data_IF_567464690731
#
_entry.id   IF_567464690731
#
_cell.length_a   1.000
_cell.length_b   1.000
_cell.length_c   1.000
_cell.angle_alpha   90.00
_cell.angle_beta   90.00
_cell.angle_gamma   90.00
#
_symmetry.space_group_name_H-M   'P 1'
#
loop_
_entity.id
_entity.type
_entity.pdbx_description
1 polymer ?
#
# COMPACT_ATOMS: atom_id res chain seq x y z
N UNK A 1 2.27 -20.20 6.37
CA UNK A 1 2.41 -20.55 5.19
C UNK A 1 3.65 -21.38 4.64
N UNK A 2 4.13 -22.07 3.77
CA UNK A 2 5.08 -22.65 3.61
C UNK A 2 6.59 -21.90 2.71
N UNK A 3 7.11 -21.96 2.85
CA UNK A 3 8.63 -21.95 2.27
C UNK A 3 8.51 -22.12 0.84
N UNK A 4 8.46 -21.04 -0.30
CA UNK A 4 8.67 -20.84 -1.44
C UNK A 4 7.20 -20.95 -2.31
N UNK A 5 6.08 -20.90 -1.25
CA UNK A 5 4.29 -21.05 -1.95
C UNK A 5 4.25 -19.76 -2.27
N UNK A 6 3.62 -19.46 -3.75
CA UNK A 6 3.09 -17.95 -4.04
C UNK A 6 1.81 -17.77 -3.45
N UNK A 7 1.46 -16.86 -2.79
CA UNK A 7 0.30 -16.33 -2.32
C UNK A 7 -0.04 -14.83 -2.58
N UNK A 8 -1.09 -15.05 -2.90
CA UNK A 8 -2.19 -13.91 -2.69
C UNK A 8 -2.24 -12.76 -1.09
N UNK A 9 -2.23 -11.55 -0.89
CA UNK A 9 -2.67 -10.92 0.22
C UNK A 9 -3.18 -9.64 -0.72
N UNK A 10 -4.49 -9.01 0.34
CA UNK A 10 -5.20 -8.21 -0.05
C UNK A 10 -4.91 -6.89 0.66
N UNK A 11 -4.55 -5.31 0.29
CA UNK A 11 -4.69 -4.56 1.11
C UNK A 11 -5.73 -3.91 0.61
N UNK A 12 -7.26 -3.49 1.77
CA UNK A 12 -7.64 -2.52 1.51
C UNK A 12 -7.84 -1.54 2.27
N UNK A 13 -8.55 -0.49 1.99
CA UNK A 13 -8.49 1.13 2.33
C UNK A 13 -9.32 1.52 2.50
N UNK A 14 -9.61 2.48 3.69
CA UNK A 14 -10.62 2.67 4.00
C UNK A 14 -10.62 4.00 3.09
N UNK A 15 -12.32 4.87 2.96
CA UNK A 15 -12.26 5.93 2.53
C UNK A 15 -11.70 7.10 2.57
N UNK A 16 -11.24 8.38 2.20
CA UNK A 16 -11.13 9.44 2.92
C UNK A 16 -11.99 10.46 3.11
N UNK A 17 -12.51 11.10 4.01
CA UNK A 17 -13.25 12.36 3.57
C UNK A 17 -12.39 13.59 3.40
N UNK A 18 -12.48 14.59 2.42
CA UNK A 18 -11.68 15.83 2.81
C UNK A 18 -12.83 16.68 3.27
N UNK A 19 -11.69 17.04 4.45
CA UNK A 19 -12.60 18.32 5.23
C UNK A 19 -12.76 19.70 4.46
N UNK A 20 -13.24 20.15 4.12
CA UNK A 20 -13.39 21.38 3.52
C UNK A 20 -12.30 22.35 3.86
N UNK A 21 -12.85 22.52 5.51
CA UNK A 21 -12.37 23.40 5.82
C UNK A 21 -10.62 23.38 6.58
N UNK A 22 -9.57 22.31 6.03
CA UNK A 22 -8.56 21.60 6.17
C UNK A 22 -8.05 23.10 6.49
N UNK A 23 -7.78 24.28 5.25
CA UNK A 23 -7.27 25.37 5.38
C UNK A 23 -7.59 26.77 5.97
N UNK A 24 -8.84 26.77 6.25
CA UNK A 24 -9.17 28.07 6.76
C UNK A 24 -8.67 28.26 8.05
N UNK A 25 -8.25 29.67 7.61
CA UNK A 25 -7.31 30.41 9.16
C UNK A 25 -8.98 31.29 9.64
N UNK A 26 -9.06 31.17 10.95
CA UNK A 26 -9.93 31.65 12.01
C UNK A 26 -9.54 32.88 11.89
N UNK A 27 -8.13 32.78 11.73
CA UNK A 27 -7.93 34.50 12.38
C UNK A 27 -7.49 35.74 11.27
N UNK A 28 -7.19 35.12 10.00
CA UNK A 28 -7.33 35.88 8.72
C UNK A 28 -8.73 35.34 8.25
N UNK A 29 -9.81 36.13 8.01
CA UNK A 29 -11.01 35.73 7.32
C UNK A 29 -11.16 35.42 6.04
N UNK A 30 -9.64 35.11 5.27
CA UNK A 30 -9.72 34.54 3.88
C UNK A 30 -9.76 33.20 4.40
N UNK A 31 -11.24 32.73 3.72
CA UNK A 31 -11.36 31.02 2.98
C UNK A 31 -10.48 30.38 2.52
N UNK A 32 -9.34 29.78 2.93
CA UNK A 32 -8.49 29.32 1.84
C UNK A 32 -8.80 28.37 1.42
N UNK A 33 -10.10 28.42 0.44
CA UNK A 33 -11.01 27.36 -0.13
C UNK A 33 -11.37 26.24 0.12
N UNK A 34 -12.73 26.20 -0.30
CA UNK A 34 -13.40 24.70 0.16
C UNK A 34 -12.64 23.34 -0.94
N UNK A 35 -12.26 22.63 -0.34
CA UNK A 35 -12.11 21.31 -1.01
C UNK A 35 -12.81 20.60 -1.82
N UNK A 36 -13.00 20.84 -3.12
CA UNK A 36 -13.89 20.01 -3.73
C UNK A 36 -14.05 18.33 -4.01
N UNK A 37 -12.59 18.02 -4.36
CA UNK A 37 -12.49 16.96 -4.68
C UNK A 37 -10.94 16.44 -5.00
N UNK A 38 -10.56 15.36 -5.34
CA UNK A 38 -8.83 14.86 -5.38
C UNK A 38 -9.02 14.29 -6.56
N UNK A 39 -7.96 14.48 -6.91
CA UNK A 39 -7.40 14.11 -8.52
C UNK A 39 -5.85 13.96 -8.49
N UNK A 40 -5.45 13.33 -9.74
CA UNK A 40 -3.70 12.73 -9.44
C UNK A 40 -3.50 12.04 -8.65
N UNK A 41 -4.29 11.35 -7.66
CA UNK A 41 -3.87 10.44 -6.22
C UNK A 41 -3.23 9.27 -6.95
N UNK A 42 -2.26 9.30 -6.25
CA UNK A 42 -1.30 7.90 -5.85
C UNK A 42 -1.32 7.37 -4.36
N UNK A 43 -0.95 6.20 -4.22
CA UNK A 43 -0.66 5.38 -3.37
C UNK A 43 0.42 4.18 -3.53
N UNK A 44 1.53 4.59 -3.25
CA UNK A 44 2.80 3.96 -3.22
C UNK A 44 2.49 1.93 -2.15
N UNK A 45 2.95 1.21 -2.26
CA UNK A 45 3.19 0.39 -0.67
C UNK A 45 4.73 -0.45 -1.33
N UNK A 46 5.33 -0.53 -0.03
CA UNK A 46 6.07 -1.78 -0.68
C UNK A 46 6.22 -2.93 -0.99
N UNK A 47 6.96 -3.80 -1.90
CA UNK A 47 7.10 -5.54 -2.28
C UNK A 47 7.28 -6.00 -0.79
N UNK A 48 7.17 -6.80 -0.12
CA UNK A 48 7.62 -7.51 1.26
C UNK A 48 8.74 -7.66 1.11
N UNK A 49 10.36 -7.52 2.17
CA UNK A 49 11.35 -7.86 2.02
C UNK A 49 11.69 -9.22 2.22
N UNK A 50 12.54 -10.11 1.47
CA UNK A 50 12.50 -11.15 1.14
C UNK A 50 11.75 -12.24 0.83
N UNK A 51 10.97 -11.56 -0.25
CA UNK A 51 9.50 -12.66 -1.26
C UNK A 51 10.44 -11.71 -2.37
N UNK A 52 9.23 -13.16 -3.65
CA UNK A 52 9.39 -12.59 -4.84
C UNK A 52 8.50 -12.03 -5.59
N UNK A 53 8.57 -10.85 -6.23
CA UNK A 53 7.49 -10.49 -6.97
C UNK A 53 6.43 -11.20 -7.82
N UNK A 54 5.57 -11.55 -7.57
CA UNK A 54 4.97 -12.12 -9.03
C UNK A 54 4.16 -11.58 -9.75
N UNK A 55 3.02 -10.80 -9.13
CA UNK A 55 2.09 -9.97 -9.74
C UNK A 55 1.16 -9.04 -8.41
N UNK A 56 0.14 -7.90 -9.16
CA UNK A 56 -0.58 -6.70 -8.63
C UNK A 56 -1.37 -5.99 -9.36
N UNK A 57 -2.60 -6.06 -8.90
CA UNK A 57 -3.78 -5.76 -9.68
C UNK A 57 -4.27 -5.20 -8.42
N UNK A 58 -5.08 -4.02 -9.17
CA UNK A 58 -6.27 -3.11 -8.99
C UNK A 58 -7.76 -4.26 -7.92
N UNK A 59 -7.91 -3.94 -6.94
CA UNK A 59 -9.20 -4.47 -6.57
C UNK A 59 -10.48 -3.22 -6.76
N UNK A 60 -11.26 -3.16 -7.60
CA UNK A 60 -11.89 -2.45 -8.28
C UNK A 60 -12.95 -2.14 -7.45
N UNK A 61 -12.79 -0.36 -6.87
CA UNK A 61 -14.36 0.56 -6.22
C UNK A 61 -15.60 0.50 -6.99
N UNK A 62 -16.46 0.07 -6.54
CA UNK A 62 -17.21 0.05 -6.92
C UNK A 62 -18.44 2.10 -6.85
N UNK A 63 -17.81 2.59 -7.47
CA UNK A 63 -17.56 3.97 -7.50
C UNK A 63 -17.52 4.57 -9.04
N UNK A 64 -18.11 6.01 -8.65
CA UNK A 64 -18.12 6.77 -9.90
C UNK A 64 -17.16 7.68 -9.86
N UNK A 65 -16.37 8.11 -11.04
CA UNK A 65 -14.86 8.48 -10.63
C UNK A 65 -14.05 8.04 -11.80
N UNK A 66 -12.90 8.23 -11.73
CA UNK A 66 -11.61 8.11 -12.42
C UNK A 66 -10.33 6.98 -11.74
N UNK A 67 -10.52 5.63 -11.66
CA UNK A 67 -9.76 4.88 -10.65
C UNK A 67 -8.53 4.17 -11.39
N UNK A 68 -7.14 4.19 -10.65
CA UNK A 68 -7.07 2.93 -11.49
C UNK A 68 -6.65 2.09 -12.01
N UNK A 69 -6.58 1.70 -12.63
CA UNK A 69 -6.54 -0.18 -13.46
C UNK A 69 -4.93 -1.27 -13.42
N UNK A 70 -4.36 -0.36 -12.99
CA UNK A 70 -2.97 -1.06 -13.40
C UNK A 70 -2.16 -0.78 -11.89
N UNK A 71 -1.18 -1.62 -11.55
CA UNK A 71 -0.59 -1.29 -10.22
C UNK A 71 1.01 -1.55 -11.35
N UNK A 72 2.13 -0.53 -11.06
CA UNK A 72 3.34 -0.31 -11.92
C UNK A 72 4.41 -0.83 -10.44
N UNK A 73 5.56 -1.31 -10.94
CA UNK A 73 6.50 -1.69 -10.12
C UNK A 73 7.57 0.21 -10.03
N UNK A 74 8.26 0.45 -9.00
CA UNK A 74 8.87 1.52 -9.05
C UNK A 74 9.82 1.39 -8.28
N UNK A 75 10.81 2.25 -8.36
CA UNK A 75 12.28 2.34 -7.28
C UNK A 75 11.96 3.61 -6.19
N UNK A 76 13.21 3.40 -5.53
CA UNK A 76 13.08 4.35 -4.42
C UNK A 76 13.04 5.86 -4.81
N UNK A 77 13.04 6.37 -6.11
CA UNK A 77 13.39 7.54 -6.98
C UNK A 77 11.51 8.08 -7.07
N UNK A 78 11.09 7.00 -7.24
CA UNK A 78 9.09 7.00 -7.84
C UNK A 78 9.63 6.56 -8.93
N UNK A 79 10.58 6.11 -10.15
CA UNK A 79 10.70 5.91 -10.97
C UNK A 79 9.93 4.82 -11.65
N UNK A 80 9.38 4.14 -12.82
CA UNK A 80 9.05 3.00 -13.08
C UNK A 80 10.48 2.14 -13.15
N UNK A 81 10.21 0.77 -12.99
CA UNK A 81 11.24 -0.26 -12.95
C UNK A 81 10.75 -1.55 -12.90
N UNK A 82 11.18 -2.76 -13.78
CA UNK A 82 10.75 -3.88 -14.00
C UNK A 82 11.38 -4.49 -12.62
N UNK A 83 12.36 -4.13 -12.26
CA UNK A 83 12.89 -4.35 -10.57
C UNK A 83 13.16 -3.53 -9.17
N UNK A 84 11.88 -2.52 -9.43
CA UNK A 84 11.41 -1.84 -8.38
C UNK A 84 11.21 -2.68 -7.34
N UNK A 85 11.75 -1.89 -6.21
CA UNK A 85 10.85 -2.66 -4.73
C UNK A 85 9.42 -2.21 -4.18
N UNK A 86 9.17 -1.29 -5.18
CA UNK A 86 8.06 -0.84 -4.22
C UNK A 86 6.55 -0.85 -5.37
N UNK A 87 5.47 -0.77 -5.29
CA UNK A 87 3.84 -0.90 -6.38
C UNK A 87 3.71 0.63 -5.83
N UNK A 88 3.31 1.21 -7.14
CA UNK A 88 2.45 2.38 -7.38
C UNK A 88 1.05 1.88 -7.84
N UNK A 89 0.19 2.62 -7.04
CA UNK A 89 -1.27 2.54 -7.82
C UNK A 89 -1.50 4.02 -7.70
N UNK A 90 -1.97 3.93 -9.38
CA UNK A 90 -2.26 5.40 -10.17
C UNK A 90 -2.61 5.27 -11.03
N UNK A 91 -3.51 6.14 -12.09
CA UNK A 91 -4.23 6.09 -13.27
C UNK A 91 -3.34 6.81 -14.58
N UNK A 92 -2.56 5.95 -15.00
CA UNK A 92 -1.89 6.53 -16.32
C UNK A 92 -0.63 6.96 -15.39
N UNK A 93 -0.03 6.71 -14.37
CA UNK A 93 1.10 7.08 -13.56
C UNK A 93 0.82 8.44 -13.55
N UNK A 94 -0.02 9.14 -13.58
CA UNK A 94 -0.01 10.63 -13.46
C UNK A 94 -0.14 10.76 -11.85
N UNK A 95 1.08 11.93 -10.73
CA UNK A 95 1.14 11.99 -9.93
C UNK A 95 0.77 13.93 -9.56
N UNK A 96 0.75 14.11 -8.14
CA UNK A 96 0.17 15.32 -8.09
C UNK A 96 0.99 16.61 -8.29
N UNK A 97 2.09 15.92 -8.44
CA UNK A 97 3.22 17.07 -9.20
C UNK A 97 2.99 17.55 -10.72
N UNK A 98 2.78 19.06 -10.96
CA UNK A 98 2.55 19.68 -12.13
C UNK A 98 4.21 20.26 -12.78
N UNK A 99 4.51 20.08 -13.70
CA UNK A 99 5.86 20.60 -14.16
C UNK A 99 4.86 21.89 -15.08
N UNK A 100 4.79 23.29 -14.82
CA UNK A 100 4.65 24.02 -15.92
C UNK A 100 5.04 23.71 -16.80
N UNK A 101 5.80 23.07 -17.95
CA UNK A 101 5.66 22.60 -19.19
C UNK A 101 5.66 21.12 -19.55
N UNK A 102 5.06 20.42 -18.49
CA UNK A 102 4.28 19.29 -18.70
C UNK A 102 5.86 18.26 -19.02
N UNK A 103 7.09 18.04 -17.98
CA UNK A 103 8.04 17.47 -18.47
C UNK A 103 7.85 16.32 -17.12
N UNK A 104 8.54 14.89 -17.53
CA UNK A 104 8.42 13.68 -16.60
C UNK A 104 9.37 14.29 -15.63
N UNK A 105 8.84 14.16 -14.40
CA UNK A 105 9.63 14.61 -13.02
C UNK A 105 10.50 13.33 -12.57
N UNK A 106 11.59 13.49 -11.65
CA UNK A 106 12.01 12.59 -11.21
C UNK A 106 11.05 11.05 -10.43
N UNK A 107 10.11 11.47 -10.13
CA UNK A 107 8.88 10.74 -9.31
C UNK A 107 7.99 10.10 -9.64
N UNK A 108 8.14 10.41 -11.35
CA UNK A 108 7.17 9.83 -12.15
C UNK A 108 6.59 10.74 -13.46
N UNK A 109 6.41 9.90 -14.84
CA UNK A 109 5.51 10.43 -15.90
C UNK A 109 4.68 11.75 -15.89
N UNK A 110 5.40 12.77 -15.64
CA UNK A 110 4.89 13.99 -15.64
C UNK A 110 4.54 14.39 -17.01
N UNK A 111 3.21 14.37 -17.78
CA UNK A 111 3.07 14.05 -19.28
C UNK A 111 1.29 15.04 -19.25
N UNK A 112 1.38 16.17 -18.51
CA UNK A 112 0.50 16.93 -19.20
C UNK A 112 0.66 18.21 -18.34
N UNK A 113 0.65 19.41 -19.27
CA UNK A 113 0.06 20.65 -18.87
C UNK A 113 -1.35 21.07 -18.92
N UNK A 114 -1.96 19.81 -19.04
CA UNK A 114 -3.24 19.65 -19.38
C UNK A 114 -4.04 19.16 -18.65
N UNK A 115 -5.48 19.04 -18.54
CA UNK A 115 -6.30 18.28 -17.86
C UNK A 115 -6.47 16.93 -17.65
N UNK A 116 -6.19 16.30 -18.54
CA UNK A 116 -6.16 14.73 -18.76
C UNK A 116 -5.27 13.63 -18.33
N UNK A 117 -5.71 13.03 -17.39
CA UNK A 117 -5.09 11.80 -16.38
C UNK A 117 -5.15 11.89 -15.54
N UNK A 118 -4.88 10.89 -14.07
CA UNK A 118 -4.73 10.62 -12.91
C UNK A 118 -6.26 10.36 -12.42
N UNK A 119 -6.09 9.27 -11.43
CA UNK A 119 -6.78 9.30 -10.66
C UNK A 119 -8.02 10.10 -9.52
N UNK A 120 -9.12 10.47 -9.85
CA UNK A 120 -9.92 11.42 -9.87
C UNK A 120 -11.21 10.82 -9.13
N UNK A 121 -11.28 11.59 -8.28
CA UNK A 121 -12.75 11.56 -6.93
C UNK A 121 -14.06 12.39 -7.84
N UNK A 122 -15.15 12.22 -7.50
CA UNK A 122 -16.25 13.03 -8.32
C UNK A 122 -16.97 14.01 -6.83
N UNK A 123 -16.57 13.10 -5.81
CA UNK A 123 -16.80 14.06 -4.72
C UNK A 123 -15.71 14.39 -3.02
N UNK A 124 -16.02 14.23 -2.30
CA UNK A 124 -14.90 14.79 -0.73
C UNK A 124 -14.46 13.26 -0.59
N UNK A 125 -15.90 12.71 -0.64
CA UNK A 125 -15.35 10.92 0.00
C UNK A 125 -14.25 10.56 -1.06
N UNK A 126 -12.77 10.46 -0.74
CA UNK A 126 -12.32 9.53 -2.00
C UNK A 126 -12.34 8.08 -1.35
N UNK A 127 -12.76 7.14 -1.94
CA UNK A 127 -13.07 6.11 -2.22
C UNK A 127 -11.26 5.54 -2.65
N UNK A 128 -10.64 4.69 -2.11
CA UNK A 128 -9.56 3.67 -2.76
C UNK A 128 -9.96 2.38 -3.25
N UNK A 129 -8.99 1.82 -4.10
CA UNK A 129 -9.20 0.80 -5.04
C UNK A 129 -8.51 -0.11 -3.89
N UNK A 130 -9.09 -0.97 -3.40
CA UNK A 130 -7.61 -2.17 -2.51
C UNK A 130 -6.57 -3.04 -3.44
N UNK A 131 -5.80 -3.48 -3.35
CA UNK A 131 -4.66 -4.05 -4.29
C UNK A 131 -4.33 -5.46 -3.64
N UNK A 132 -4.48 -6.46 -4.33
CA UNK A 132 -3.99 -7.74 -4.55
C UNK A 132 -2.53 -7.57 -4.79
N UNK A 133 -1.61 -8.58 -4.14
CA UNK A 133 -0.33 -8.61 -4.44
C UNK A 133 -0.37 -10.19 -4.45
N UNK A 134 0.39 -10.50 -5.01
CA UNK A 134 1.03 -12.05 -5.09
C UNK A 134 2.58 -12.01 -5.48
N UNK A 135 3.18 -12.93 -4.57
CA UNK A 135 4.77 -13.03 -3.87
C UNK A 135 4.80 -14.39 -3.61
N UNK A 136 5.92 -14.85 -4.30
CA UNK A 136 6.65 -15.87 -3.62
C UNK A 136 7.24 -15.97 -2.45
N UNK A 137 6.90 -16.43 -1.28
CA UNK A 137 7.65 -16.96 0.09
C UNK A 137 9.23 -16.91 0.23
N UNK A 138 9.60 -16.43 1.38
CA UNK A 138 11.38 -16.86 1.33
C UNK A 138 11.54 -18.73 0.82
N UNK A 139 12.51 -18.77 0.51
CA UNK A 139 12.31 -20.59 0.14
C UNK A 139 13.20 -20.96 1.78
N UNK A 140 13.24 -21.77 2.34
CA UNK A 140 14.11 -22.27 3.27
C UNK A 140 15.43 -22.67 2.65
N UNK A 141 16.29 -22.31 3.04
CA UNK A 141 17.64 -22.03 2.71
C UNK A 141 18.56 -23.30 3.32
N UNK A 142 17.51 -24.12 4.51
CA UNK A 142 18.03 -25.55 5.14
C UNK A 142 19.18 -24.73 6.03
N UNK A 143 18.95 -23.72 6.39
CA UNK A 143 20.08 -23.05 8.07
C UNK A 143 19.73 -23.99 8.96
N UNK A 144 20.95 -24.23 10.07
CA UNK A 144 20.89 -24.74 11.02
C UNK A 144 19.98 -24.63 12.11
N UNK A 145 18.80 -23.49 12.16
CA UNK A 145 18.29 -23.04 12.80
C UNK A 145 17.03 -23.76 13.17
N UNK A 146 17.15 -24.74 14.15
CA UNK A 146 15.66 -25.00 14.97
C UNK A 146 14.73 -24.15 15.22
N UNK A 147 14.21 -23.27 14.46
CA UNK A 147 13.05 -22.14 14.44
C UNK A 147 12.05 -23.10 13.67
N UNK A 148 11.03 -22.89 13.74
CA UNK A 148 10.03 -23.56 12.87
C UNK A 148 9.64 -22.44 12.00
N UNK A 149 9.94 -20.91 12.65
CA UNK A 149 9.18 -19.69 11.56
C UNK A 149 11.07 -19.40 10.71
N UNK A 150 10.44 -19.30 9.65
CA UNK A 150 12.09 -19.42 8.50
C UNK A 150 12.00 -17.53 8.11
N UNK A 151 10.83 -17.21 7.43
CA UNK A 151 10.90 -16.00 7.63
C UNK A 151 9.56 -15.05 8.23
N UNK A 152 9.58 -13.62 7.84
CA UNK A 152 8.23 -12.73 8.12
C UNK A 152 8.01 -11.98 6.83
N UNK A 153 6.40 -12.29 6.25
CA UNK A 153 6.97 -10.94 5.73
C UNK A 153 5.34 -9.77 6.12
N UNK A 154 6.09 -8.69 5.93
CA UNK A 154 5.32 -7.71 6.42
C UNK A 154 5.12 -6.61 5.16
N UNK A 155 3.73 -6.37 5.06
CA UNK A 155 3.88 -5.36 3.90
C UNK A 155 3.64 -4.38 4.49
N UNK A 156 3.91 -3.02 3.92
CA UNK A 156 4.16 -1.31 4.53
C UNK A 156 3.71 -0.39 3.23
N UNK A 157 3.26 0.47 3.77
CA UNK A 157 3.25 1.69 3.00
C UNK A 157 4.62 2.06 2.90
N UNK A 158 4.96 2.30 1.72
CA UNK A 158 6.18 2.92 1.33
C UNK A 158 6.80 3.82 1.85
N UNK A 159 7.61 3.24 2.90
CA UNK A 159 8.59 4.78 4.29
C UNK A 159 9.82 4.92 3.84
N UNK A 160 10.36 4.67 2.74
CA UNK A 160 11.53 4.45 2.23
C UNK A 160 12.57 5.91 2.68
N UNK A 161 13.54 6.28 2.15
CA UNK A 161 14.04 7.52 1.94
C UNK A 161 13.63 8.84 1.80
N UNK A 162 13.24 9.18 0.67
CA UNK A 162 12.23 10.50 0.56
C UNK A 162 10.87 10.36 1.25
N UNK A 163 10.04 8.80 1.14
CA UNK A 163 8.90 8.85 1.12
C UNK A 163 8.21 9.20 2.92
N UNK A 164 8.68 9.18 3.55
CA UNK A 164 8.97 9.72 5.26
C UNK A 164 9.08 11.06 5.18
N UNK A 165 9.34 11.55 4.23
CA UNK A 165 10.03 12.98 4.55
C UNK A 165 9.01 13.98 4.44
N UNK A 166 8.98 15.14 5.50
CA UNK A 166 7.98 15.48 5.36
C UNK A 166 7.17 16.79 4.11
N UNK A 167 5.87 16.85 3.67
CA UNK A 167 5.58 17.36 2.61
C UNK A 167 6.47 16.89 1.17
N UNK A 168 7.05 16.01 1.12
CA UNK A 168 8.04 15.25 -0.10
C UNK A 168 7.05 14.77 -1.47
N UNK A 169 7.29 14.98 -2.83
CA UNK A 169 6.24 14.44 -3.21
C UNK A 169 6.25 12.94 -3.86
N UNK A 170 7.50 12.52 -3.10
CA UNK A 170 7.51 11.15 -3.19
C UNK A 170 6.96 10.42 -2.09
N UNK A 171 5.99 10.82 -1.37
CA UNK A 171 5.45 10.78 0.08
C UNK A 171 4.38 9.01 -0.75
N UNK A 172 4.25 8.36 0.38
CA UNK A 172 3.99 7.02 -0.22
C UNK A 172 2.03 7.51 -0.84
N UNK A 173 1.18 8.43 0.11
CA UNK A 173 -0.07 8.78 -0.35
C UNK A 173 0.04 10.04 -0.80
N UNK A 174 -0.64 10.66 -2.02
CA UNK A 174 -0.64 11.91 -2.11
C UNK A 174 -1.54 12.52 -3.55
N UNK A 175 -2.03 13.23 -3.11
CA UNK A 175 -2.97 13.91 -4.01
C UNK A 175 -2.94 15.58 -4.17
N UNK A 176 -3.81 16.20 -5.49
CA UNK A 176 -3.85 16.94 -5.61
C UNK A 176 -5.43 17.68 -5.34
N UNK A 177 -6.16 18.36 -4.98
CA UNK A 177 -7.58 18.92 -4.75
C UNK A 177 -7.57 20.27 -5.20
N UNK A 178 -8.66 20.49 -5.67
CA UNK A 178 -9.07 21.71 -6.51
C UNK A 178 -9.86 23.02 -4.95
N UNK A 179 -9.31 23.94 -5.24
CA UNK A 179 -10.04 25.20 -4.01
C UNK A 179 -10.97 25.72 -5.20
N UNK A 180 -11.80 25.56 -4.44
CA UNK A 180 -13.62 26.27 -5.24
C UNK A 180 -13.52 27.87 -5.10
N UNK A 181 -12.73 28.62 -4.24
CA UNK A 181 -12.66 30.12 -4.18
C UNK A 181 -12.04 30.55 -5.75
N UNK A 182 -13.29 30.61 -6.44
CA UNK A 182 -12.63 31.64 -7.63
C UNK A 182 -13.61 32.86 -7.44
N UNK A 183 -12.66 33.99 -6.92
CA UNK A 183 -12.51 34.95 -6.77
C UNK A 183 -12.29 36.26 -8.01
N UNK A 184 -12.69 37.27 -8.26
CA UNK A 184 -12.30 38.09 -9.32
C UNK A 184 -11.00 38.88 -8.80
N UNK A 185 -10.67 38.81 -7.23
CA UNK A 185 -9.67 39.53 -7.40
C UNK A 185 -7.96 38.42 -7.31
N UNK A 186 -8.48 36.87 -7.22
CA UNK A 186 -7.75 35.82 -6.88
C UNK A 186 -7.86 35.03 -7.56
N UNK A 187 -7.39 35.12 -9.40
CA UNK A 187 -8.00 34.28 -10.07
C UNK A 187 -6.92 33.09 -10.56
N UNK A 188 -6.29 32.93 -9.40
CA UNK A 188 -5.61 31.67 -8.91
C UNK A 188 -5.62 30.75 -8.06
N UNK A 189 -6.80 30.18 -7.90
CA UNK A 189 -7.32 29.36 -6.65
C UNK A 189 -7.30 27.98 -7.17
N UNK A 190 -5.65 28.00 -8.37
CA UNK A 190 -5.08 26.81 -7.76
C UNK A 190 -4.92 25.65 -7.74
N UNK A 191 -5.11 24.32 -7.59
CA UNK A 191 -5.14 22.99 -6.52
C UNK A 191 -3.79 23.28 -5.87
N UNK A 192 -4.37 22.58 -4.81
CA UNK A 192 -3.52 22.00 -3.42
C UNK A 192 -3.04 20.95 -3.83
N UNK A 193 -1.24 21.01 -3.46
CA UNK A 193 -0.97 19.23 -2.94
C UNK A 193 -0.84 18.72 -1.92
N UNK A 194 -1.16 18.07 -1.45
CA UNK A 194 -1.42 17.05 -0.38
C UNK A 194 -0.85 15.96 -0.45
N UNK A 195 0.45 15.71 0.74
CA UNK A 195 1.70 14.81 0.73
C UNK A 195 1.64 14.54 1.96
N UNK A 196 0.96 13.15 2.64
CA UNK A 196 1.09 12.15 3.05
C UNK A 196 2.41 11.51 3.89
N UNK A 197 3.04 12.15 4.91
CA UNK A 197 4.08 11.24 5.38
C UNK A 197 3.50 10.64 6.62
N UNK A 198 3.81 9.34 6.78
CA UNK A 198 4.28 8.78 8.12
C UNK A 198 4.37 9.29 9.49
N UNK A 199 3.93 10.74 9.50
CA UNK A 199 4.70 11.36 10.83
C UNK A 199 3.52 12.15 11.21
N UNK A 200 3.32 12.24 12.26
CA UNK A 200 2.75 13.14 13.32
C UNK A 200 3.03 14.43 13.10
N UNK A 201 4.46 15.01 13.09
CA UNK A 201 4.49 16.31 12.72
C UNK A 201 6.39 16.16 11.73
N UNK A 202 6.71 17.49 11.06
CA UNK A 202 7.95 17.13 10.46
C UNK A 202 9.03 16.94 10.94
N UNK A 203 9.18 16.79 12.56
CA UNK A 203 10.65 16.39 12.92
C UNK A 203 9.94 14.92 14.01
N UNK A 204 8.81 14.41 14.34
CA UNK A 204 8.56 13.17 14.94
C UNK A 204 8.78 11.97 13.71
N UNK A 205 9.71 10.85 15.01
CA UNK A 205 9.42 9.91 14.32
C UNK A 205 8.55 9.04 13.43
N UNK A 206 8.63 8.13 12.49
CA UNK A 206 7.57 7.21 11.63
C UNK A 206 6.75 7.03 12.79
N UNK A 207 5.70 7.19 12.70
CA UNK A 207 4.40 7.18 13.64
C UNK A 207 3.47 5.07 12.99
N UNK A 208 3.17 4.73 13.66
CA UNK A 208 2.30 3.50 13.39
C UNK A 208 1.61 3.43 12.24
N UNK A 209 1.34 4.23 11.30
CA UNK A 209 1.13 4.49 10.20
C UNK A 209 2.04 3.73 8.64
N UNK A 210 2.82 4.28 9.61
CA UNK A 210 4.23 3.52 8.48
C UNK A 210 4.84 2.21 8.61
N UNK A 211 4.23 1.44 9.41
CA UNK A 211 4.72 0.13 10.33
C UNK A 211 4.36 -0.99 9.44
N UNK A 212 4.56 -2.09 9.54
CA UNK A 212 3.93 -3.10 9.23
C UNK A 212 2.12 -3.31 9.60
N UNK A 213 1.53 -3.47 8.32
CA UNK A 213 0.20 -3.69 8.19
C UNK A 213 -0.44 -4.75 8.96
N UNK A 214 0.46 -5.75 8.64
CA UNK A 214 0.52 -6.75 9.08
C UNK A 214 1.72 -7.79 9.02
N UNK A 215 1.13 -9.04 9.96
CA UNK A 215 2.92 -10.05 10.12
C UNK A 215 2.81 -11.17 9.64
N UNK A 216 2.95 -11.61 8.29
CA UNK A 216 2.45 -13.49 7.58
C UNK A 216 3.72 -13.97 7.89
N UNK A 217 3.73 -15.04 8.85
CA UNK A 217 4.58 -16.20 9.05
C UNK A 217 5.29 -17.26 7.72
N UNK A 218 5.94 -17.70 7.47
CA UNK A 218 6.77 -18.33 6.73
C UNK A 218 7.18 -19.45 7.76
N UNK A 219 6.35 -20.67 7.75
CA UNK A 219 6.81 -21.67 8.57
C UNK A 219 7.22 -23.07 8.17
N UNK A 220 8.49 -23.57 8.27
CA UNK A 220 8.79 -24.79 7.78
C UNK A 220 7.39 -26.15 8.16
N UNK A 221 6.98 -26.45 6.74
CA UNK A 221 6.50 -27.62 7.16
C UNK A 221 7.14 -28.89 8.11
N UNK A 222 6.80 -28.87 8.93
CA UNK A 222 7.38 -29.70 9.90
C UNK A 222 7.43 -31.31 9.55
N UNK A 223 9.04 -31.26 9.28
CA UNK A 223 9.09 -33.06 8.86
C UNK A 223 8.39 -33.69 9.38
N UNK A 224 7.11 -34.44 8.76
CA UNK A 224 6.84 -35.62 9.31
C UNK A 224 7.41 -36.85 9.96
N UNK A 225 8.37 -36.18 10.50
CA UNK A 225 9.37 -37.65 11.21
C UNK A 225 8.93 -38.38 12.26
N UNK A 226 7.40 -37.98 12.27
CA UNK A 226 6.67 -38.31 13.03
C UNK A 226 6.58 -40.22 12.72
N UNK A 227 7.23 -41.19 13.27
CA UNK A 227 6.77 -42.74 12.70
C UNK A 227 5.63 -42.68 12.77
N UNK A 228 4.68 -43.18 11.77
CA UNK A 228 2.95 -43.15 11.82
C UNK A 228 3.02 -44.75 12.61
N UNK A 229 2.39 -44.11 13.49
CA UNK A 229 2.42 -44.95 14.62
C UNK A 229 2.03 -46.22 14.14
N UNK A 230 2.99 -47.61 14.37
CA UNK A 230 3.04 -48.87 14.53
C UNK A 230 1.86 -49.63 14.58
N UNK A 231 0.71 -49.55 13.87
CA UNK A 231 -0.76 -50.23 14.13
C UNK A 231 -0.32 -51.78 14.06
N UNK A 232 0.50 -52.27 13.71
CA UNK A 232 1.10 -54.03 13.51
C UNK A 232 0.28 -54.32 15.03
N UNK A 233 -0.12 -54.91 15.19
CA UNK A 233 -1.18 -56.00 15.83
C UNK A 233 -2.27 -55.65 17.14
N UNK A 234 -2.46 -54.33 16.68
CA UNK A 234 -3.23 -53.59 18.07
C UNK A 234 -5.01 -54.23 17.28
N UNK A 235 -5.88 -54.69 18.54
CA UNK A 235 -7.51 -54.85 18.92
C UNK A 235 -8.10 -53.43 18.78
N UNK A 236 -9.35 -53.60 18.41
CA UNK A 236 -10.28 -52.35 18.39
C UNK A 236 -10.85 -51.47 19.19
N UNK A 237 -10.50 -51.47 20.22
CA UNK A 237 -10.34 -50.62 21.31
C UNK A 237 -8.92 -49.60 21.36
N UNK A 238 -7.81 -50.01 20.92
CA UNK A 238 -6.61 -49.48 20.60
C UNK A 238 -6.45 -48.64 19.44
N UNK A 239 -7.20 -48.73 18.72
CA UNK A 239 -7.26 -47.83 17.47
C UNK A 239 -7.78 -45.98 18.04
N UNK A 240 -8.56 -46.11 18.87
CA UNK A 240 -8.64 -44.95 19.83
C UNK A 240 -7.44 -43.81 19.94
N UNK A 241 -6.60 -44.50 20.37
CA UNK A 241 -5.14 -43.77 20.66
C UNK A 241 -4.52 -43.29 19.37
N UNK A 242 -4.63 -43.58 18.03
CA UNK A 242 -4.11 -43.37 16.71
C UNK A 242 -4.99 -42.30 15.76
N UNK A 243 -6.95 -42.39 16.15
CA UNK A 243 -7.06 -41.03 15.67
C UNK A 243 -6.72 -39.89 16.48
N UNK A 244 -6.24 -38.63 15.59
CA UNK A 244 -6.71 -37.17 15.80
C UNK A 244 -5.84 -36.43 16.76
N UNK A 245 -4.73 -35.59 16.45
CA UNK A 245 -4.35 -34.75 16.86
C UNK A 245 -4.65 -33.35 15.93
N UNK A 246 -5.49 -33.50 15.38
CA UNK A 246 -6.38 -32.05 15.01
C UNK A 246 -7.11 -31.69 16.23
N UNK A 247 -6.42 -30.51 16.79
CA UNK A 247 -6.66 -29.11 17.23
C UNK A 247 -8.00 -28.90 18.66
N UNK A 248 -7.94 -28.40 19.36
CA UNK A 248 -8.68 -27.69 20.23
C UNK A 248 -8.38 -27.65 22.03
N UNK A 249 -7.66 -26.81 22.05
CA UNK A 249 -7.92 -25.93 23.44
C UNK A 249 -6.77 -24.81 24.29
N UNK A 250 -6.95 -23.92 24.00
CA UNK A 250 -6.23 -22.67 24.22
C UNK A 250 -6.16 -22.73 25.81
N UNK A 251 -4.99 -22.19 26.50
CA UNK A 251 -5.05 -20.39 27.18
C UNK A 251 -4.72 -19.47 26.52
#
# INVERSE_FOLDING_TARGET
MSPGEEFTYDLDFDSIELNPKTFDDPENAVVAGELGYATRTKLDVDIPKGTDFVSASVNDPSSSGKFPTDIIRIKDDGNESATGTHLRMALNNATEQRTENGGVTKDGPNTSAHNDGGWSTTNRTMAIPGISVTVKAPDDTGGTSTSSVIGEITPTVRVGTNANVYNNPDNFFTFLTKNDVSDLIQPHSGYHSIRCSPRDTPDSDINSGGQPLTTIRVVRAQDSTDVPPDCTGKTGADLNQCILNDQVLQP
#
